data_IF_182820993973
#
_entry.id   IF_182820993973
#
_cell.length_a   1.000
_cell.length_b   1.000
_cell.length_c   1.000
_cell.angle_alpha   90.00
_cell.angle_beta   90.00
_cell.angle_gamma   90.00
#
_symmetry.space_group_name_H-M   'P 1'
#
loop_
_entity.id
_entity.type
_entity.pdbx_description
1 polymer ?
#
# COMPACT_ATOMS: atom_id res chain seq x y z
N UNK A 1 -9.63 10.64 -3.25
CA UNK A 1 -8.51 11.56 -3.61
C UNK A 1 -7.37 10.79 -3.57
N UNK A 2 -6.70 10.43 -4.83
CA UNK A 2 -5.37 9.90 -4.31
C UNK A 2 -4.13 10.56 -3.71
N UNK A 3 -3.97 9.44 -3.12
CA UNK A 3 -2.63 10.33 -2.19
C UNK A 3 -1.62 10.96 -2.78
N UNK A 4 -0.90 10.07 -3.74
CA UNK A 4 0.29 10.80 -5.14
C UNK A 4 -0.40 12.48 -5.77
N UNK A 5 -1.90 12.25 -5.80
CA UNK A 5 -2.56 13.26 -6.44
C UNK A 5 -2.36 14.41 -5.63
N UNK A 6 -2.92 14.38 -4.67
CA UNK A 6 -2.50 15.40 -3.50
C UNK A 6 -0.98 16.25 -3.50
N UNK A 7 0.05 14.89 -3.24
CA UNK A 7 1.42 15.24 -2.76
C UNK A 7 1.87 16.15 -4.15
N UNK A 8 1.81 15.51 -5.38
CA UNK A 8 2.21 16.48 -6.31
C UNK A 8 1.34 17.79 -6.29
N UNK A 9 0.34 18.20 -5.85
CA UNK A 9 -0.31 19.51 -5.92
C UNK A 9 0.03 20.18 -4.54
N UNK A 10 0.34 19.81 -3.54
CA UNK A 10 0.93 20.62 -2.28
C UNK A 10 2.19 21.62 -2.25
N UNK A 11 2.04 22.37 -2.37
CA UNK A 11 3.34 23.62 -1.86
C UNK A 11 4.49 22.95 -0.54
N UNK A 12 4.07 22.29 0.28
CA UNK A 12 5.26 21.57 1.42
C UNK A 12 5.73 20.60 0.94
N UNK A 13 6.99 21.47 0.53
CA UNK A 13 8.54 20.88 0.26
C UNK A 13 8.76 19.64 1.35
N UNK A 14 8.82 19.87 2.90
CA UNK A 14 8.99 19.33 3.71
C UNK A 14 8.20 17.87 3.83
N UNK A 15 6.83 17.93 3.73
CA UNK A 15 5.98 17.11 3.96
C UNK A 15 5.97 16.30 2.12
N UNK A 16 6.55 16.16 1.00
CA UNK A 16 6.58 15.65 0.29
C UNK A 16 7.88 14.93 0.05
N UNK A 17 8.73 15.31 0.73
CA UNK A 17 10.30 14.68 1.14
C UNK A 17 10.07 13.72 1.61
N UNK A 18 9.45 14.37 2.79
CA UNK A 18 8.85 12.84 3.77
C UNK A 18 7.96 11.76 3.55
N UNK A 19 6.84 12.16 2.66
CA UNK A 19 5.96 11.20 1.65
C UNK A 19 7.06 10.39 0.76
N UNK A 20 7.68 11.03 0.02
CA UNK A 20 8.86 10.40 -0.91
C UNK A 20 9.60 9.12 -0.33
N UNK A 21 10.17 9.36 0.60
CA UNK A 21 10.85 8.59 1.36
C UNK A 21 9.82 7.70 2.03
N UNK A 22 8.94 7.77 2.64
CA UNK A 22 8.16 6.73 3.07
C UNK A 22 7.47 5.88 1.60
N UNK A 23 7.35 6.01 0.51
CA UNK A 23 7.03 5.20 -0.30
C UNK A 23 7.68 4.28 -0.98
N UNK A 24 9.49 5.32 -1.04
CA UNK A 24 10.30 4.47 -1.20
C UNK A 24 10.81 3.55 -0.21
N UNK A 25 10.80 3.46 0.97
CA UNK A 25 10.94 2.26 1.44
C UNK A 25 9.82 1.09 2.26
N UNK A 26 8.26 1.23 1.91
CA UNK A 26 7.26 1.04 1.43
C UNK A 26 7.86 0.15 0.08
N UNK A 27 8.00 0.42 -1.26
CA UNK A 27 8.09 -0.27 -2.38
C UNK A 27 9.33 -0.92 -2.66
N UNK A 28 10.75 -0.62 -1.54
CA UNK A 28 11.76 -1.58 -1.45
C UNK A 28 11.71 -2.65 -0.86
N UNK A 29 10.82 -2.85 0.52
CA UNK A 29 10.34 -3.75 1.43
C UNK A 29 9.71 -4.85 0.68
N UNK A 30 8.37 -4.13 -0.32
CA UNK A 30 7.47 -4.74 -1.54
C UNK A 30 8.37 -5.94 -2.42
N UNK A 31 9.23 -4.79 -2.26
CA UNK A 31 10.23 -5.43 -3.68
C UNK A 31 11.11 -6.60 -3.27
N UNK A 32 11.55 -6.45 -2.10
CA UNK A 32 12.46 -7.36 -1.77
C UNK A 32 11.72 -8.85 -0.87
N UNK A 33 10.81 -8.60 -0.70
CA UNK A 33 10.07 -9.27 0.29
C UNK A 33 8.67 -10.35 -0.38
N UNK A 34 7.73 -9.42 -1.61
CA UNK A 34 6.73 -9.84 -2.08
C UNK A 34 5.72 -9.29 -1.02
N UNK A 35 4.43 -8.95 -1.21
CA UNK A 35 3.32 -8.88 -0.47
C UNK A 35 3.02 -10.10 0.71
N UNK A 36 3.32 -10.90 0.47
CA UNK A 36 2.79 -12.59 1.80
C UNK A 36 4.37 -12.13 2.19
N UNK A 37 5.57 -12.12 1.81
CA UNK A 37 6.96 -11.42 2.94
C UNK A 37 6.67 -10.25 3.90
N UNK A 38 5.40 -9.45 3.35
CA UNK A 38 5.80 -8.42 4.74
C UNK A 38 4.44 -8.22 5.66
N UNK A 39 4.65 -8.60 6.84
CA UNK A 39 2.96 -8.16 7.66
C UNK A 39 3.09 -6.99 8.10
N UNK A 40 1.91 -5.75 8.11
CA UNK A 40 1.67 -5.04 8.68
C UNK A 40 1.13 -4.98 10.12
N UNK A 41 1.92 -4.17 11.28
CA UNK A 41 1.27 -4.09 12.45
C UNK A 41 0.42 -3.18 12.53
N UNK A 42 -0.81 -3.09 12.79
CA UNK A 42 -1.84 -1.83 12.62
C UNK A 42 -2.10 -2.03 14.24
N UNK A 43 -2.47 -0.77 14.56
CA UNK A 43 -2.99 -0.43 15.57
C UNK A 43 -4.20 0.11 16.34
N UNK A 44 -4.71 1.17 14.95
CA UNK A 44 -5.68 1.68 14.72
C UNK A 44 -5.15 3.12 15.29
N UNK A 45 -4.02 3.18 15.47
CA UNK A 45 -3.48 4.83 16.11
C UNK A 45 -2.79 5.89 14.66
N UNK A 46 -2.68 6.79 14.73
CA UNK A 46 -2.07 7.84 13.57
C UNK A 46 -1.57 7.68 12.71
N UNK A 47 -0.67 7.03 13.34
CA UNK A 47 1.14 6.61 12.70
C UNK A 47 0.63 5.41 12.03
N UNK A 48 0.31 4.48 12.19
CA UNK A 48 -0.28 3.05 11.66
C UNK A 48 -1.18 3.24 10.56
N UNK A 49 -2.50 4.35 11.07
CA UNK A 49 -3.26 4.85 10.15
C UNK A 49 -2.63 5.62 8.68
N UNK A 50 -1.91 6.68 8.80
CA UNK A 50 -1.37 6.94 7.95
C UNK A 50 -0.18 5.82 7.04
N UNK A 51 0.39 5.28 7.67
CA UNK A 51 0.71 4.09 7.26
C UNK A 51 0.48 3.15 5.99
N UNK A 52 -0.81 2.77 6.39
CA UNK A 52 -2.04 1.96 6.01
C UNK A 52 -2.28 2.86 4.78
N UNK A 53 -2.67 4.51 4.84
CA UNK A 53 -3.01 4.83 3.52
C UNK A 53 -1.64 4.80 2.27
N UNK A 54 -0.99 5.05 2.74
CA UNK A 54 0.52 5.18 2.05
C UNK A 54 0.99 3.60 1.41
N UNK A 55 0.40 2.60 2.49
CA UNK A 55 0.48 1.41 1.63
C UNK A 55 -0.21 0.82 0.52
N UNK A 56 -1.84 1.49 0.82
CA UNK A 56 -2.70 1.21 -0.03
C UNK A 56 -2.30 2.02 -1.31
N UNK A 57 -1.57 3.18 -1.33
CA UNK A 57 -1.48 3.92 -2.30
C UNK A 57 -0.42 3.31 -3.21
N UNK A 58 0.88 2.80 -2.19
CA UNK A 58 1.85 1.71 -3.38
C UNK A 58 0.97 0.23 -3.88
N UNK A 59 0.13 0.21 -3.15
CA UNK A 59 -0.72 -1.35 -3.15
C UNK A 59 -1.41 -1.01 -4.76
N UNK A 60 -2.43 0.07 -4.85
CA UNK A 60 -3.10 0.39 -6.49
C UNK A 60 -1.85 0.75 -7.23
N UNK A 61 -0.72 1.21 -7.01
CA UNK A 61 0.04 1.45 -8.50
C UNK A 61 0.83 0.51 -9.07
N UNK A 62 1.13 -0.74 -7.39
CA UNK A 62 1.82 -2.13 -8.07
C UNK A 62 0.90 -2.84 -9.05
N UNK A 63 -0.42 -2.93 -8.39
CA UNK A 63 -1.37 -3.75 -8.98
C UNK A 63 -1.36 -3.35 -10.74
N UNK A 64 -1.29 -2.13 -10.77
CA UNK A 64 -1.65 -0.95 -12.23
C UNK A 64 -0.05 -1.44 -12.96
N UNK A 65 1.07 -1.68 -12.47
CA UNK A 65 2.21 -1.73 -12.83
C UNK A 65 3.42 -2.67 -13.03
N UNK A 66 2.59 -3.96 -12.76
CA UNK A 66 3.61 -5.39 -13.10
C UNK A 66 3.81 -6.04 -14.06
N UNK A 67 4.95 -5.67 -14.74
CA UNK A 67 5.42 -5.84 -16.11
C UNK A 67 5.90 -7.40 -16.10
N UNK A 68 5.18 -8.09 -17.20
CA UNK A 68 5.27 -9.17 -17.10
C UNK A 68 6.88 -9.87 -17.53
N UNK A 69 7.14 -10.55 -16.74
CA UNK A 69 8.43 -11.38 -16.84
C UNK A 69 7.90 -12.70 -17.68
N UNK A 70 7.53 -12.26 -18.49
CA UNK A 70 7.43 -13.21 -19.73
C UNK A 70 8.52 -12.70 -21.38
N UNK A 71 9.78 -13.27 -20.95
CA UNK A 71 9.92 -12.98 -22.29
C UNK A 71 9.43 -13.49 -23.37
N UNK A 72 9.08 -12.75 -24.04
CA UNK A 72 8.59 -13.24 -25.64
C UNK A 72 8.84 -11.78 -26.28
N UNK A 73 9.61 -11.98 -27.54
CA UNK A 73 9.73 -10.97 -28.37
C UNK A 73 8.65 -11.08 -29.16
N UNK A 74 7.81 -9.63 -29.29
CA UNK A 74 6.86 -9.54 -30.46
C UNK A 74 6.13 -8.29 -30.19
N UNK A 75 6.53 -7.56 -30.89
CA UNK A 75 5.39 -6.17 -31.48
C UNK A 75 4.86 -5.42 -30.98
N UNK A 76 4.98 -4.07 -30.98
CA UNK A 76 4.47 -2.61 -30.18
C UNK A 76 3.20 -2.77 -30.97
N UNK A 77 1.57 -3.06 -30.15
CA UNK A 77 0.05 -2.54 -30.32
C UNK A 77 -0.68 -3.24 -29.97
N UNK A 78 -0.63 -3.04 -28.53
CA UNK A 78 -1.85 -3.57 -27.64
C UNK A 78 -1.85 -2.89 -26.12
N UNK A 79 -2.01 -1.44 -26.29
CA UNK A 79 -2.97 -1.10 -24.89
C UNK A 79 -4.06 -1.57 -24.42
N UNK A 80 -3.24 -2.82 -23.57
CA UNK A 80 -4.31 -4.02 -23.12
C UNK A 80 -4.34 -3.12 -21.64
N UNK A 81 -5.62 -3.27 -21.33
CA UNK A 81 -5.59 -2.58 -19.84
C UNK A 81 -5.08 -3.15 -19.08
N UNK A 82 -3.91 -2.85 -17.89
CA UNK A 82 -3.52 -3.51 -17.05
C UNK A 82 -3.71 -4.21 -15.82
N UNK A 83 -4.85 -4.87 -16.11
CA UNK A 83 -5.47 -5.41 -14.52
C UNK A 83 -4.95 -6.41 -14.57
N UNK A 84 -4.21 -7.06 -13.37
CA UNK A 84 -3.42 -8.53 -12.79
C UNK A 84 -4.13 -9.73 -13.21
N UNK A 85 -4.00 -10.65 -13.95
CA UNK A 85 -4.49 -11.55 -13.99
C UNK A 85 -4.93 -12.67 -13.27
N UNK A 86 -4.82 -12.30 -11.75
CA UNK A 86 -4.43 -13.30 -10.84
C UNK A 86 -4.84 -12.64 -9.46
N UNK A 87 -4.82 -13.67 -8.52
CA UNK A 87 -5.48 -13.49 -7.43
C UNK A 87 -4.48 -11.63 -6.64
N UNK A 88 -5.51 -10.99 -5.89
CA UNK A 88 -5.11 -9.45 -5.54
C UNK A 88 -3.88 -10.36 -4.27
N UNK A 89 -2.53 -10.70 -4.17
CA UNK A 89 -2.04 -10.53 -2.81
C UNK A 89 -2.35 -9.70 -1.99
N UNK A 90 -2.03 -10.51 -0.86
CA UNK A 90 -2.64 -9.98 0.74
C UNK A 90 -1.73 -9.60 1.59
N UNK A 91 -1.97 -8.20 2.18
CA UNK A 91 -0.68 -7.83 3.01
C UNK A 91 -1.04 -8.50 4.56
N UNK A 92 -0.52 -9.54 5.20
CA UNK A 92 -0.71 -9.74 6.73
C UNK A 92 -0.88 -8.69 7.67
N UNK A 93 -2.37 -8.47 7.96
CA UNK A 93 -2.24 -7.44 9.20
C UNK A 93 -2.72 -8.22 10.74
N UNK A 94 -1.51 -7.84 11.80
CA UNK A 94 -1.14 -7.93 13.20
C UNK A 94 -1.86 -7.19 13.62
N UNK A 95 -2.47 -7.22 14.80
CA UNK A 95 -3.37 -6.71 15.85
C UNK A 95 -2.77 -7.05 17.09
N UNK A 96 -2.36 -6.15 17.87
CA UNK A 96 -2.57 -7.06 19.24
C UNK A 96 -3.72 -6.66 20.27
N UNK A 97 -4.76 -7.25 20.93
CA UNK A 97 -5.41 -6.95 21.70
C UNK A 97 -5.15 -6.80 22.93
N UNK A 98 -5.65 -5.70 23.65
CA UNK A 98 -5.63 -5.66 25.09
C UNK A 98 -7.09 -5.21 25.77
N UNK A 99 -7.26 -5.63 26.67
CA UNK A 99 -8.20 -5.63 27.82
C UNK A 99 -8.24 -4.41 28.30
N UNK A 100 -7.42 -3.49 28.07
CA UNK A 100 -7.60 -2.05 28.60
C UNK A 100 -7.40 -1.24 27.45
N UNK A 101 -7.38 -1.65 26.18
CA UNK A 101 -7.47 -1.12 25.19
C UNK A 101 -9.19 -0.02 24.71
N UNK A 102 -9.08 1.03 24.56
CA UNK A 102 -10.53 1.82 24.28
C UNK A 102 -11.12 0.77 22.93
N UNK A 103 -12.83 0.32 23.35
CA UNK A 103 -13.37 -0.40 22.38
C UNK A 103 -13.37 0.21 20.97
N UNK A 104 -13.62 1.53 21.17
CA UNK A 104 -13.43 2.79 19.68
C UNK A 104 -12.00 2.27 18.82
N UNK A 105 -11.04 1.83 19.58
CA UNK A 105 -9.80 1.70 18.48
C UNK A 105 -9.96 0.03 18.15
N UNK A 106 -10.66 -1.21 18.88
CA UNK A 106 -10.91 -1.92 18.35
C UNK A 106 -11.86 -1.98 17.26
N UNK A 107 -13.15 -1.49 17.22
CA UNK A 107 -14.00 -1.41 16.47
C UNK A 107 -13.67 -1.07 15.55
N UNK A 108 -12.34 0.27 15.51
CA UNK A 108 -11.83 0.79 13.53
C UNK A 108 -11.47 0.35 13.20
N UNK A 109 -9.86 -0.88 14.01
CA UNK A 109 -9.39 -1.53 13.92
C UNK A 109 -9.80 -3.15 13.31
N UNK A 110 -11.35 -3.44 13.15
CA UNK A 110 -11.59 -4.45 12.70
C UNK A 110 -12.45 -3.74 11.29
N UNK A 111 -13.07 -2.23 11.60
CA UNK A 111 -13.75 -1.62 10.47
C UNK A 111 -12.87 -1.27 9.26
N UNK A 112 -11.36 -1.06 9.28
CA UNK A 112 -10.46 -1.31 8.32
C UNK A 112 -9.89 -2.06 7.46
N UNK A 113 -9.81 -3.45 9.04
CA UNK A 113 -9.76 -4.73 8.01
C UNK A 113 -10.44 -5.67 7.23
N UNK A 114 -11.65 -4.90 7.04
CA UNK A 114 -12.15 -5.16 6.29
C UNK A 114 -12.24 -4.50 5.05
N UNK A 115 -11.71 -3.53 4.87
CA UNK A 115 -12.01 -2.44 3.57
C UNK A 115 -11.11 -2.60 2.58
#
# INVERSE_FOLDING_TARGET
MEVFEVMRMTADAELVLKFQSAIGIIERAISQYGFEGVAFSFNGGKDSTVLLHLLRAVYARSAIVSPKHSSVVGNEDQLQDGFIAGPIPRIRTIYFESEDAFPQIQQFTTDMAEQ
#
